data_IF_864851730685
#
_entry.id   IF_864851730685
#
_cell.length_a   1.000
_cell.length_b   1.000
_cell.length_c   1.000
_cell.angle_alpha   90.00
_cell.angle_beta   90.00
_cell.angle_gamma   90.00
#
_symmetry.space_group_name_H-M   'P 1'
#
loop_
_entity.id
_entity.type
_entity.pdbx_description
1 polymer ?
#
# COMPACT_ATOMS: atom_id res chain seq x y z
N UNK A 1 -6.76 -10.59 -12.27
CA UNK A 1 -6.71 -9.61 -12.66
C UNK A 1 -6.41 -8.96 -14.06
N UNK A 2 -6.52 -8.08 -14.41
CA UNK A 2 -6.37 -8.18 -15.87
C UNK A 2 -4.32 -7.88 -16.23
N UNK A 3 -3.97 -8.28 -17.12
CA UNK A 3 -2.89 -8.30 -17.33
C UNK A 3 -2.20 -7.27 -17.85
N UNK A 4 -2.67 -5.87 -18.69
CA UNK A 4 -2.54 -4.60 -18.79
C UNK A 4 -1.95 -3.93 -17.46
N UNK A 5 -3.41 -4.22 -16.27
CA UNK A 5 -3.20 -3.60 -15.13
C UNK A 5 -1.82 -3.88 -14.15
N UNK A 6 -1.70 -5.01 -14.13
CA UNK A 6 -0.13 -5.94 -13.91
C UNK A 6 0.75 -5.35 -13.96
N UNK A 7 0.72 -5.06 -15.50
CA UNK A 7 2.07 -4.59 -16.21
C UNK A 7 2.62 -3.05 -15.90
N UNK A 8 0.85 -2.08 -16.27
CA UNK A 8 1.34 -0.67 -15.42
C UNK A 8 1.68 -0.77 -13.92
N UNK A 9 1.05 -1.54 -12.94
CA UNK A 9 1.48 -0.88 -11.69
C UNK A 9 2.69 -1.80 -11.38
N UNK A 10 3.31 -3.02 -11.87
CA UNK A 10 4.17 -3.43 -11.57
C UNK A 10 5.66 -2.16 -12.45
N UNK A 11 5.70 -1.71 -13.57
CA UNK A 11 6.11 -0.60 -14.36
C UNK A 11 6.37 0.80 -12.46
N UNK A 12 5.15 0.82 -12.93
CA UNK A 12 4.87 2.13 -11.63
C UNK A 12 5.84 2.23 -10.37
N UNK A 13 5.52 0.42 -10.20
CA UNK A 13 6.63 0.37 -8.64
C UNK A 13 7.56 0.12 -8.67
N UNK A 14 8.04 -0.05 -9.85
CA UNK A 14 9.85 0.07 -10.14
C UNK A 14 10.56 1.40 -10.46
N UNK A 15 10.05 2.11 -11.22
CA UNK A 15 9.80 3.50 -11.08
C UNK A 15 9.91 4.24 -10.01
N UNK A 16 8.94 3.90 -8.85
CA UNK A 16 9.13 4.64 -7.62
C UNK A 16 10.03 4.05 -6.62
N UNK A 17 10.20 2.78 -6.49
CA UNK A 17 11.44 2.07 -6.01
C UNK A 17 12.36 3.22 -6.02
N UNK A 18 12.87 2.89 -7.92
CA UNK A 18 14.48 3.48 -8.10
C UNK A 18 14.38 5.01 -7.53
N UNK A 19 13.00 5.83 -7.61
CA UNK A 19 13.18 7.25 -7.26
C UNK A 19 13.31 7.36 -6.06
N UNK A 20 12.89 6.66 -5.03
CA UNK A 20 12.85 6.65 -3.52
C UNK A 20 14.30 6.91 -2.53
N UNK A 21 14.46 7.74 -2.02
CA UNK A 21 15.95 8.00 -1.54
C UNK A 21 16.47 6.85 -0.88
N UNK A 22 17.58 6.57 -1.78
CA UNK A 22 18.48 5.13 -1.37
C UNK A 22 19.13 5.52 -0.10
N UNK A 23 18.30 5.65 0.77
CA UNK A 23 19.33 5.62 2.47
C UNK A 23 19.96 4.56 2.27
N UNK A 24 21.20 4.88 1.78
CA UNK A 24 22.24 3.90 1.62
C UNK A 24 21.97 1.73 2.19
N UNK A 25 21.68 1.25 1.14
CA UNK A 25 22.08 -0.26 0.96
C UNK A 25 21.25 -1.04 2.08
N UNK A 26 20.95 -0.54 3.27
CA UNK A 26 20.28 -1.42 4.40
C UNK A 26 18.88 -0.81 4.39
N UNK A 27 18.06 -1.39 4.92
CA UNK A 27 16.83 -1.76 4.88
C UNK A 27 16.95 -0.96 6.22
N UNK A 28 16.57 0.13 6.99
CA UNK A 28 16.85 1.43 7.49
C UNK A 28 16.35 0.48 8.88
N UNK A 29 15.05 0.33 8.73
CA UNK A 29 14.23 -0.15 9.41
C UNK A 29 14.31 -1.69 9.90
N UNK A 30 15.18 -2.27 9.12
CA UNK A 30 15.92 -3.28 9.59
C UNK A 30 14.57 -4.98 9.80
N UNK A 31 14.82 -5.00 10.92
CA UNK A 31 13.74 -5.84 11.76
C UNK A 31 12.30 -5.10 11.76
N UNK A 32 12.14 -3.86 11.77
CA UNK A 32 11.07 -3.12 12.18
C UNK A 32 9.91 -3.76 11.49
N UNK A 33 8.53 -3.78 11.94
CA UNK A 33 7.62 -3.86 11.87
C UNK A 33 6.53 -2.71 12.16
N UNK A 34 6.95 -1.59 12.33
CA UNK A 34 6.58 -0.54 12.54
C UNK A 34 5.59 0.03 11.69
N UNK A 35 6.02 -0.03 9.93
CA UNK A 35 5.16 0.65 9.40
C UNK A 35 3.80 -0.31 9.18
N UNK A 36 3.95 -1.63 9.18
CA UNK A 36 2.81 -2.75 9.46
C UNK A 36 1.72 -2.18 10.84
N UNK A 37 2.09 -1.97 11.46
CA UNK A 37 1.55 -1.12 12.98
C UNK A 37 1.22 0.49 12.82
N UNK A 38 1.66 1.39 11.66
CA UNK A 38 1.30 2.87 12.11
C UNK A 38 0.21 2.63 11.14
N UNK A 39 -0.19 3.79 11.67
CA UNK A 39 -1.32 4.66 11.59
C UNK A 39 -1.08 4.57 9.23
N UNK A 40 -1.93 4.94 8.88
CA UNK A 40 -1.78 5.47 7.39
C UNK A 40 -2.99 6.28 6.87
N UNK A 41 -2.67 7.80 6.30
CA UNK A 41 -3.90 8.57 5.98
C UNK A 41 -4.04 8.10 4.26
N UNK A 42 -3.01 7.16 3.74
CA UNK A 42 -3.94 6.84 2.28
C UNK A 42 -4.60 5.42 1.95
N UNK A 43 -5.81 5.57 1.44
CA UNK A 43 -5.88 4.55 1.47
C UNK A 43 -5.14 3.61 0.51
N UNK A 44 -5.16 2.52 0.32
CA UNK A 44 -5.35 1.23 0.08
C UNK A 44 -6.26 1.29 -1.18
N UNK A 45 -5.57 1.87 -2.91
CA UNK A 45 -7.08 1.46 -4.10
C UNK A 45 -7.19 0.15 -3.88
N UNK A 46 -8.16 -0.03 -5.06
CA UNK A 46 -9.15 -1.31 -5.05
C UNK A 46 -8.01 -2.23 -6.86
N UNK A 47 -7.23 -1.27 -7.21
CA UNK A 47 -6.19 -1.91 -7.99
C UNK A 47 -4.90 -2.23 -6.98
N UNK A 48 -4.74 -2.17 -6.22
CA UNK A 48 -3.68 -2.32 -5.29
C UNK A 48 -4.25 -3.62 -4.21
N UNK A 49 -5.43 -3.93 -3.83
CA UNK A 49 -6.13 -4.93 -3.76
C UNK A 49 -6.03 -6.53 -4.85
N UNK A 50 -6.67 -5.48 -5.60
CA UNK A 50 -6.74 -6.77 -6.99
C UNK A 50 -5.13 -6.85 -7.42
N UNK A 51 -4.22 -6.63 -7.03
CA UNK A 51 -2.57 -6.98 -7.19
C UNK A 51 -2.39 -7.59 -6.61
N UNK A 52 -2.50 -7.28 -4.87
CA UNK A 52 -2.33 -8.05 -4.32
C UNK A 52 -2.83 -9.72 -4.12
N UNK A 53 -3.96 -9.84 -4.45
CA UNK A 53 -4.61 -10.78 -4.38
C UNK A 53 -4.59 -11.35 -5.32
N UNK A 54 -3.80 -11.19 -6.67
CA UNK A 54 -3.53 -12.01 -8.00
C UNK A 54 -1.94 -12.35 -7.33
N UNK A 55 -1.15 -11.78 -6.38
CA UNK A 55 -0.01 -12.38 -5.82
C UNK A 55 -0.38 -13.84 -4.71
N UNK A 56 -1.11 -13.52 -4.04
CA UNK A 56 -1.34 -14.45 -3.37
C UNK A 56 -1.78 -15.82 -3.72
N UNK A 57 -2.60 -15.44 -4.64
CA UNK A 57 -3.16 -16.99 -6.00
C UNK A 57 -1.78 -16.99 -6.19
N UNK A 58 -1.43 -16.37 -7.31
CA UNK A 58 -0.06 -17.00 -7.63
C UNK A 58 0.99 -17.99 -6.85
N UNK A 59 1.28 -17.58 -5.13
CA UNK A 59 1.79 -17.97 -4.27
C UNK A 59 0.85 -19.12 -3.33
N UNK A 60 -0.50 -19.29 -3.88
CA UNK A 60 -0.70 -20.57 -3.17
C UNK A 60 -1.52 -19.97 -1.99
N UNK A 61 -1.24 -18.88 -1.14
CA UNK A 61 -2.00 -18.51 -0.04
C UNK A 61 -3.44 -18.30 -0.11
N UNK A 62 -3.95 -18.80 1.04
CA UNK A 62 -5.61 -18.73 1.40
C UNK A 62 -6.28 -16.80 1.02
N UNK A 63 -7.59 -16.98 -0.15
CA UNK A 63 -8.55 -16.16 0.32
C UNK A 63 -8.74 -15.67 1.57
N UNK A 64 -8.52 -16.20 2.65
CA UNK A 64 -9.16 -15.45 3.65
C UNK A 64 -8.26 -14.55 4.12
N UNK A 65 -6.60 -14.43 3.98
CA UNK A 65 -6.28 -13.39 3.89
C UNK A 65 -6.17 -12.08 3.58
N UNK A 66 -7.06 -12.07 2.17
CA UNK A 66 -7.70 -10.55 2.06
C UNK A 66 -8.65 -10.27 3.24
N UNK A 67 -9.76 -10.80 3.56
CA UNK A 67 -10.66 -10.66 4.04
C UNK A 67 -10.08 -9.61 5.49
N UNK A 68 -9.13 -11.04 6.00
CA UNK A 68 -7.78 -10.26 7.09
C UNK A 68 -7.38 -8.76 7.16
N UNK A 69 -6.98 -8.44 5.87
CA UNK A 69 -6.11 -7.34 5.17
C UNK A 69 -7.14 -6.10 5.04
N UNK A 70 -8.48 -6.62 4.51
CA UNK A 70 -9.42 -5.70 4.91
C UNK A 70 -10.21 -4.92 6.22
N UNK A 71 -10.05 -6.03 7.10
CA UNK A 71 -10.52 -5.86 8.14
C UNK A 71 -9.13 -4.48 8.98
N UNK A 72 -8.00 -5.31 8.76
CA UNK A 72 -6.90 -4.51 8.91
C UNK A 72 -7.13 -3.14 8.57
N UNK A 73 -7.24 -2.98 7.09
CA UNK A 73 -7.09 -1.57 6.97
C UNK A 73 -8.29 -0.87 7.33
N UNK A 74 -9.26 -1.18 7.48
CA UNK A 74 -10.33 -0.64 7.87
C UNK A 74 -10.12 -0.22 9.90
N UNK A 75 -9.36 -1.24 10.98
CA UNK A 75 -8.81 -0.41 12.03
C UNK A 75 -7.43 0.29 11.34
N UNK A 76 -6.80 0.08 10.66
CA UNK A 76 -5.95 0.79 10.40
C UNK A 76 -5.98 2.65 10.31
N UNK A 77 -7.25 3.03 9.35
CA UNK A 77 -7.82 4.11 9.42
C UNK A 77 -8.00 4.79 10.43
N UNK A 78 -8.69 4.08 11.85
CA UNK A 78 -9.27 4.41 12.85
C UNK A 78 -8.44 4.53 14.02
N UNK A 79 -7.32 4.24 13.44
CA UNK A 79 -5.95 4.86 14.64
C UNK A 79 -5.47 6.02 15.01
N UNK A 80 -5.88 6.41 14.20
CA UNK A 80 -5.88 8.41 14.54
C UNK A 80 -6.73 8.76 15.92
N UNK A 81 -8.21 7.74 15.45
CA UNK A 81 -9.12 8.13 16.82
C UNK A 81 -8.88 7.06 17.66
N UNK A 82 -7.88 5.98 18.05
CA UNK A 82 -7.80 4.94 18.94
C UNK A 82 -6.78 4.56 19.64
N UNK A 83 -6.76 4.10 20.91
CA UNK A 83 -5.62 3.82 21.25
C UNK A 83 -5.64 2.34 21.13
N UNK A 84 -5.50 1.85 19.39
CA UNK A 84 -5.36 0.68 18.82
C UNK A 84 -3.78 0.35 18.94
N UNK A 85 -2.92 0.42 20.02
CA UNK A 85 -1.26 -0.58 19.99
C UNK A 85 -1.45 -1.80 19.83
N UNK A 86 -2.16 -2.47 19.10
CA UNK A 86 -1.86 -3.51 19.05
C UNK A 86 -2.06 -4.75 17.46
N UNK A 87 -2.92 -3.51 16.72
CA UNK A 87 -3.28 -3.99 15.15
C UNK A 87 -1.78 -3.88 14.17
N UNK A 88 -1.92 -5.73 13.97
CA UNK A 88 -0.78 -5.66 13.24
C UNK A 88 -0.89 -6.31 11.75
N UNK A 89 -0.73 -5.68 10.57
CA UNK A 89 -0.70 -6.47 9.39
C UNK A 89 -0.48 -7.99 9.43
N UNK A 90 -1.67 -8.37 8.66
CA UNK A 90 -1.70 -10.22 8.32
C UNK A 90 -0.62 -10.35 7.62
N UNK A 91 0.47 -9.69 6.68
CA UNK A 91 0.91 -10.15 5.67
C UNK A 91 2.35 -9.93 6.44
N UNK A 92 2.20 -9.32 8.17
CA UNK A 92 3.52 -9.65 8.60
C UNK A 92 3.77 -10.68 9.54
N UNK A 93 4.97 -11.49 9.42
CA UNK A 93 5.46 -12.55 10.22
C UNK A 93 6.21 -12.00 11.25
N UNK A 94 6.25 -12.03 12.47
CA UNK A 94 7.06 -11.57 13.74
C UNK A 94 8.09 -12.94 13.79
N UNK A 95 8.03 -14.20 13.51
CA UNK A 95 9.20 -14.89 13.90
C UNK A 95 10.14 -14.83 12.26
N UNK A 96 9.44 -14.67 11.12
CA UNK A 96 10.89 -14.50 10.31
C UNK A 96 11.17 -12.87 9.77
N UNK A 97 10.37 -11.73 10.60
CA UNK A 97 10.17 -10.29 10.74
C UNK A 97 10.49 -9.90 9.35
N UNK A 98 9.30 -10.33 8.31
CA UNK A 98 9.18 -10.48 7.03
C UNK A 98 7.55 -9.71 6.64
N UNK A 99 7.69 -9.29 5.65
CA UNK A 99 6.24 -9.14 5.14
C UNK A 99 6.85 -10.04 3.68
N UNK A 100 5.35 -10.35 3.50
CA UNK A 100 5.25 -11.73 2.64
C UNK A 100 4.55 -10.86 1.19
N UNK A 101 3.82 -9.72 1.14
CA UNK A 101 3.68 -9.31 0.16
C UNK A 101 4.50 -7.88 -0.43
N UNK A 102 6.06 -7.88 0.30
CA UNK A 102 6.34 -7.15 0.15
C UNK A 102 7.02 -6.53 -1.19
N UNK A 103 7.11 -7.76 -2.12
CA UNK A 103 7.45 -7.35 -3.73
C UNK A 103 6.01 -6.62 -4.51
N UNK A 104 5.12 -6.62 -3.74
CA UNK A 104 3.34 -5.94 -4.64
C UNK A 104 3.06 -5.20 -3.10
N UNK A 105 4.08 -4.72 -1.79
CA UNK A 105 3.47 -3.87 -1.24
C UNK A 105 2.19 -2.32 -1.71
N UNK A 106 1.59 -2.00 -1.16
CA UNK A 106 0.92 -0.92 -1.43
C UNK A 106 1.74 0.65 -1.69
N UNK A 107 1.20 1.46 -2.47
CA UNK A 107 2.01 2.30 -2.76
C UNK A 107 2.20 3.47 -1.25
N UNK A 108 1.29 3.16 -0.15
CA UNK A 108 1.45 3.50 1.04
C UNK A 108 2.29 3.49 1.39
N UNK A 109 2.49 1.83 1.68
CA UNK A 109 3.71 1.35 2.23
C UNK A 109 5.18 1.15 1.80
N UNK A 110 5.28 1.62 -0.09
CA UNK A 110 6.29 2.21 -0.41
C UNK A 110 6.83 3.12 -0.13
N UNK A 111 6.20 4.33 0.40
CA UNK A 111 6.58 6.02 0.59
C UNK A 111 6.29 6.29 1.99
N UNK A 112 6.50 5.27 2.78
CA UNK A 112 6.47 4.95 4.11
C UNK A 112 7.84 5.32 4.86
N UNK A 113 7.86 6.27 5.21
CA UNK A 113 9.16 6.55 6.02
C UNK A 113 10.02 7.62 5.30
N UNK A 114 10.37 7.73 3.90
CA UNK A 114 10.64 8.86 3.16
C UNK A 114 9.36 9.80 3.43
N UNK A 115 8.06 9.63 3.22
CA UNK A 115 7.50 10.50 3.14
C UNK A 115 6.18 10.50 4.56
N UNK A 116 5.76 11.63 5.07
CA UNK A 116 4.88 11.52 5.70
C UNK A 116 4.10 13.32 6.09
N UNK A 117 2.71 13.09 6.28
CA UNK A 117 1.53 14.15 6.62
C UNK A 117 2.38 15.09 7.74
N UNK A 118 2.85 14.13 8.75
CA UNK A 118 3.19 15.06 10.30
C UNK A 118 4.54 14.03 10.32
N UNK A 119 5.48 14.70 11.14
CA UNK A 119 6.09 14.20 11.81
C UNK A 119 5.73 13.28 12.96
N UNK A 120 4.80 13.41 13.80
CA UNK A 120 4.08 12.62 14.63
C UNK A 120 3.04 11.24 13.93
N UNK A 121 2.98 10.88 12.32
CA UNK A 121 2.61 10.22 12.10
C UNK A 121 3.87 9.10 12.33
N UNK A 122 4.87 9.19 12.84
CA UNK A 122 6.02 8.25 12.83
C UNK A 122 6.48 8.12 14.10
N UNK A 123 6.77 6.97 14.26
CA UNK A 123 7.06 6.87 16.22
C UNK A 123 8.60 7.18 16.46
N UNK A 124 8.03 7.32 17.70
CA UNK A 124 9.15 8.14 18.48
C UNK A 124 10.72 7.87 18.00
N UNK A 125 11.11 6.39 17.80
CA UNK A 125 12.60 5.88 17.61
C UNK A 125 12.77 5.39 16.36
N UNK A 126 11.82 5.81 15.56
CA UNK A 126 11.60 5.38 13.91
C UNK A 126 12.55 6.43 13.41
N UNK A 127 13.65 5.75 13.06
CA UNK A 127 14.92 6.21 12.00
C UNK A 127 14.54 7.24 11.29
N UNK A 128 13.63 7.02 10.25
CA UNK A 128 13.05 8.18 9.39
C UNK A 128 12.22 9.53 9.94
N UNK A 129 12.07 9.78 10.97
CA UNK A 129 11.92 10.85 11.62
C UNK A 129 12.89 11.57 11.16
N UNK A 130 13.38 11.69 11.34
CA UNK A 130 14.98 12.86 10.65
C UNK A 130 15.43 12.69 9.15
N UNK A 131 14.63 12.07 8.56
CA UNK A 131 15.21 11.85 6.78
C UNK A 131 13.56 12.18 6.02
N UNK A 132 12.45 12.06 7.04
CA UNK A 132 11.30 12.32 6.30
C UNK A 132 10.69 13.48 5.42
N UNK A 133 10.33 13.57 4.41
CA UNK A 133 10.02 14.78 3.77
C UNK A 133 8.22 14.65 3.83
N UNK A 134 8.06 16.51 4.32
CA UNK A 134 6.00 16.66 4.84
C UNK A 134 5.57 16.57 3.34
N UNK A 135 4.27 16.02 3.23
CA UNK A 135 3.54 16.59 2.53
C UNK A 135 2.39 16.82 2.86
N UNK A 136 1.38 17.42 1.83
CA UNK A 136 -0.09 17.82 2.11
C UNK A 136 -0.90 17.01 1.22
N UNK A 137 -2.23 17.35 1.02
CA UNK A 137 -2.95 16.82 0.24
C UNK A 137 -2.72 17.75 -1.28
N UNK A 138 -2.30 19.02 -1.08
CA UNK A 138 -2.34 20.02 -2.16
C UNK A 138 -1.26 19.95 -2.92
N UNK A 139 0.30 18.99 -2.10
CA UNK A 139 1.18 18.97 -2.60
C UNK A 139 1.97 17.66 -2.82
N UNK A 140 0.89 16.54 -2.78
CA UNK A 140 0.92 15.33 -2.55
C UNK A 140 1.76 14.97 -4.21
N UNK A 141 1.35 15.13 -5.43
CA UNK A 141 1.38 15.48 -6.52
C UNK A 141 2.92 15.40 -7.08
N UNK A 142 3.16 17.09 -6.56
CA UNK A 142 4.59 17.53 -6.39
C UNK A 142 5.50 16.74 -5.50
N UNK A 143 5.60 16.37 -4.78
CA UNK A 143 6.51 15.66 -3.39
C UNK A 143 6.76 14.63 -3.95
N UNK A 144 5.94 13.52 -4.15
CA UNK A 144 5.83 12.18 -3.76
C UNK A 144 6.37 11.86 -5.74
N UNK A 145 6.94 10.80 -5.45
CA UNK A 145 7.37 10.45 -7.10
C UNK A 145 6.23 9.57 -7.63
N UNK A 146 5.86 9.92 -8.60
CA UNK A 146 5.08 8.71 -9.52
C UNK A 146 3.78 9.09 -8.94
N UNK A 147 3.15 9.60 -8.16
CA UNK A 147 2.23 10.12 -7.30
C UNK A 147 0.81 10.08 -8.42
N UNK A 148 1.46 11.09 -9.48
CA UNK A 148 0.21 11.29 -10.40
C UNK A 148 -0.44 10.26 -11.50
N UNK A 149 1.32 9.45 -11.77
CA UNK A 149 0.92 8.14 -12.79
C UNK A 149 -0.04 7.17 -11.71
N UNK A 150 0.04 7.01 -10.71
CA UNK A 150 -0.37 6.45 -9.75
C UNK A 150 -2.22 6.67 -9.37
N UNK A 151 -2.37 7.54 -9.63
CA UNK A 151 -3.48 8.63 -9.51
C UNK A 151 -4.35 8.15 -10.86
N UNK A 152 -3.90 8.32 -11.45
CA UNK A 152 -4.58 8.42 -13.05
C UNK A 152 -4.45 6.38 -13.12
N UNK A 153 -3.30 5.58 -12.87
CA UNK A 153 -3.76 4.03 -12.91
C UNK A 153 -5.20 3.63 -12.20
N UNK A 154 -4.83 3.96 -11.18
CA UNK A 154 -6.34 3.59 -10.03
C UNK A 154 -7.18 4.45 -10.59
N UNK A 155 -7.27 5.60 -10.66
CA UNK A 155 -8.63 5.86 -11.38
C UNK A 155 -9.60 5.44 -12.73
N UNK A 156 -7.96 4.97 -13.43
CA UNK A 156 -8.56 4.30 -14.77
C UNK A 156 -8.96 2.53 -14.80
N UNK A 157 -8.55 1.99 -13.57
CA UNK A 157 -8.65 0.71 -12.90
C UNK A 157 -10.35 0.64 -12.47
N UNK A 158 -10.02 1.91 -11.60
CA UNK A 158 -11.92 1.69 -11.21
C UNK A 158 -13.07 2.16 -12.13
N UNK A 159 -12.22 2.58 -13.22
CA UNK A 159 -13.85 2.47 -14.71
C UNK A 159 -13.72 1.17 -15.25
N UNK A 160 -12.32 0.56 -15.72
CA UNK A 160 -12.36 -0.99 -16.25
C UNK A 160 -13.35 -1.43 -14.90
N UNK A 161 -13.18 -1.64 -14.20
CA UNK A 161 -14.52 -2.62 -12.53
C UNK A 161 -15.87 -2.19 -13.06
N UNK A 162 -15.97 -1.13 -13.30
CA UNK A 162 -17.38 -0.58 -13.44
C UNK A 162 -17.52 -0.71 -14.12
N UNK A 163 -17.15 -0.79 -15.60
CA UNK A 163 -17.41 -1.27 -16.62
C UNK A 163 -17.72 -2.56 -17.43
N UNK A 164 -16.88 -3.86 -16.26
CA UNK A 164 -17.05 -5.55 -15.90
C UNK A 164 -18.50 -5.78 -15.17
N UNK A 165 -18.74 -4.56 -14.24
CA UNK A 165 -19.44 -4.89 -13.44
C UNK A 165 -21.08 -4.71 -14.27
N UNK A 166 -21.00 -3.55 -15.04
CA UNK A 166 -21.76 -3.11 -15.52
C UNK A 166 -22.29 -4.14 -17.08
N UNK A 167 -21.23 -4.76 -17.62
CA UNK A 167 -21.44 -5.64 -18.64
C UNK A 167 -21.95 -6.67 -17.93
N UNK A 168 -21.50 -7.13 -16.80
CA UNK A 168 -21.86 -8.65 -15.84
C UNK A 168 -23.38 -8.57 -15.93
N UNK A 169 -23.82 -7.55 -14.87
CA UNK A 169 -25.18 -7.16 -14.86
C UNK A 169 -25.93 -7.53 -15.98
N UNK A 170 -25.51 -6.89 -17.53
CA UNK A 170 -26.52 -6.87 -18.27
C UNK A 170 -26.56 -8.58 -19.21
N UNK A 171 -25.44 -9.11 -18.67
CA UNK A 171 -25.55 -10.47 -19.50
C UNK A 171 -25.91 -11.76 -18.45
N UNK A 172 -25.81 -11.29 -16.58
CA UNK A 172 -26.42 -12.50 -16.06
C UNK A 172 -27.47 -12.06 -15.30
N UNK A 173 -28.31 -11.02 -16.25
CA UNK A 173 -29.41 -10.77 -15.57
C UNK A 173 -30.61 -11.61 -16.51
N UNK A 174 -30.57 -13.15 -16.52
CA UNK A 174 -31.55 -13.79 -17.33
C UNK A 174 -32.00 -15.47 -16.39
#
# INVERSE_FOLDING_TARGET
MNRFFIYLIKRLYIKLDSALPSHESKNICGNCYKCCTAAARQKVSSLEEDYINHFLKEKGFPSSLMEEYEKFLSLRLNLYNSSARDILCPFYTKEKKNCFIYPVRPYSCRIYGNYAIAVEDLPEKCAYRKLVSLYNEKNLIKVIPCSEDYASIAALYKVYIKYLTFIGRLFYKS
#
